data_IF_834621841534
#
_entry.id   IF_834621841534
#
_cell.length_a   1.000
_cell.length_b   1.000
_cell.length_c   1.000
_cell.angle_alpha   90.00
_cell.angle_beta   90.00
_cell.angle_gamma   90.00
#
_symmetry.space_group_name_H-M   'P 1'
#
loop_
_entity.id
_entity.type
_entity.pdbx_description
1 polymer ?
#
# COMPACT_ATOMS: atom_id res chain seq x y z
N UNK A 1 3.38 -7.93 20.24
CA UNK A 1 2.65 -8.37 21.15
C UNK A 1 1.24 -8.59 20.30
N UNK A 2 1.63 -7.46 19.25
CA UNK A 2 0.09 -7.05 18.88
C UNK A 2 -0.04 -8.20 17.58
N UNK A 3 1.29 -8.52 16.75
CA UNK A 3 0.96 -9.77 15.75
C UNK A 3 0.96 -11.06 16.50
N UNK A 4 1.00 -11.58 17.03
CA UNK A 4 0.39 -12.95 18.14
C UNK A 4 -0.63 -12.70 18.55
N UNK A 5 -1.29 -11.11 19.33
CA UNK A 5 -2.81 -11.51 19.00
C UNK A 5 -3.64 -11.60 18.07
N UNK A 6 -3.16 -10.76 16.62
CA UNK A 6 -3.75 -10.85 15.58
C UNK A 6 -3.65 -12.40 14.97
N UNK A 7 -2.55 -13.12 15.40
CA UNK A 7 -2.45 -14.39 14.91
C UNK A 7 -3.32 -15.60 15.78
N UNK A 8 -3.19 -15.27 16.55
CA UNK A 8 -4.42 -15.70 17.95
C UNK A 8 -5.68 -15.48 17.44
N UNK A 9 -6.45 -14.21 16.43
CA UNK A 9 -7.29 -14.09 16.35
C UNK A 9 -7.77 -14.44 15.21
N UNK A 10 -6.65 -14.20 14.35
CA UNK A 10 -6.96 -14.92 13.01
C UNK A 10 -7.18 -16.17 12.51
N UNK A 11 -5.77 -16.87 13.50
CA UNK A 11 -5.44 -18.54 13.13
C UNK A 11 -6.31 -19.32 13.70
N UNK A 12 -6.84 -20.35 13.28
CA UNK A 12 -7.74 -20.77 13.73
C UNK A 12 -6.83 -22.67 13.29
N UNK A 13 -7.45 -23.45 14.35
CA UNK A 13 -7.44 -25.05 14.12
C UNK A 13 -8.66 -25.43 13.13
N UNK A 14 -9.70 -24.48 12.83
CA UNK A 14 -10.59 -24.88 12.22
C UNK A 14 -10.28 -24.68 10.57
N UNK A 15 -10.49 -25.48 9.45
CA UNK A 15 -10.34 -24.97 8.19
C UNK A 15 -10.47 -23.75 7.62
N UNK A 16 -10.22 -23.30 6.53
CA UNK A 16 -9.90 -21.95 6.14
C UNK A 16 -10.14 -22.21 4.58
N UNK A 17 -10.47 -23.03 4.46
CA UNK A 17 -11.70 -23.72 2.92
C UNK A 17 -12.83 -22.56 2.65
N UNK A 18 -13.18 -22.67 1.56
CA UNK A 18 -14.57 -22.03 1.21
C UNK A 18 -15.74 -22.90 1.68
N UNK A 19 -16.65 -22.53 2.24
CA UNK A 19 -18.01 -22.98 2.88
C UNK A 19 -17.77 -23.29 4.31
N UNK A 20 -16.75 -23.01 4.98
CA UNK A 20 -16.21 -23.46 6.20
C UNK A 20 -16.83 -22.11 7.27
N UNK A 21 -17.32 -21.09 6.38
CA UNK A 21 -17.94 -19.50 6.86
C UNK A 21 -16.15 -18.71 7.45
N UNK A 22 -15.23 -19.18 7.13
CA UNK A 22 -13.83 -18.51 8.10
C UNK A 22 -13.92 -17.22 6.66
N UNK A 23 -14.18 -17.26 5.51
CA UNK A 23 -14.35 -16.05 4.18
C UNK A 23 -15.13 -15.12 4.81
N UNK A 24 -16.62 -15.66 4.82
CA UNK A 24 -17.58 -14.51 5.41
C UNK A 24 -17.53 -14.23 6.69
N UNK A 25 -16.25 -14.73 7.78
CA UNK A 25 -16.08 -13.65 8.98
C UNK A 25 -15.17 -12.96 8.66
N UNK A 26 -14.24 -13.23 8.14
CA UNK A 26 -13.02 -12.05 7.45
C UNK A 26 -14.28 -11.03 6.75
N UNK A 27 -14.89 -11.54 5.98
CA UNK A 27 -15.62 -10.39 4.89
C UNK A 27 -16.61 -9.73 5.86
N UNK A 28 -17.34 -10.31 6.87
CA UNK A 28 -17.95 -9.73 8.23
C UNK A 28 -16.89 -8.44 8.61
N UNK A 29 -15.75 -8.84 9.27
CA UNK A 29 -14.69 -8.30 9.61
C UNK A 29 -14.44 -6.76 9.25
N UNK A 30 -13.86 -7.21 8.38
CA UNK A 30 -13.68 -6.42 7.13
C UNK A 30 -14.53 -5.39 6.98
N UNK A 31 -15.92 -5.71 6.28
CA UNK A 31 -17.12 -4.54 6.30
C UNK A 31 -17.69 -3.77 7.10
N UNK A 32 -17.31 -4.57 8.62
CA UNK A 32 -17.58 -3.97 9.47
C UNK A 32 -16.37 -2.63 9.80
N UNK A 33 -15.21 -2.78 9.96
CA UNK A 33 -14.36 -2.26 10.03
C UNK A 33 -14.66 -0.67 9.27
N UNK A 34 -15.02 -1.21 8.01
CA UNK A 34 -15.05 -0.17 7.29
C UNK A 34 -16.13 1.07 6.99
N UNK A 35 -17.51 0.26 7.38
CA UNK A 35 -18.42 1.02 7.81
C UNK A 35 -18.63 1.68 8.74
N UNK A 36 -17.89 1.01 9.90
CA UNK A 36 -17.84 1.86 10.92
C UNK A 36 -16.86 3.01 10.96
N UNK A 37 -15.54 2.79 10.32
CA UNK A 37 -14.53 3.75 9.61
C UNK A 37 -14.90 5.14 9.22
N UNK A 38 -15.91 4.60 8.06
CA UNK A 38 -17.00 5.48 7.19
C UNK A 38 -17.82 6.78 8.39
N UNK A 39 -18.38 5.82 9.19
CA UNK A 39 -19.12 6.95 9.55
C UNK A 39 -18.59 7.55 10.87
N UNK A 40 -17.59 6.79 11.55
CA UNK A 40 -16.87 8.04 11.96
C UNK A 40 -16.41 8.96 11.28
N UNK A 41 -16.05 8.82 10.21
CA UNK A 41 -15.52 9.69 9.24
C UNK A 41 -16.65 11.14 8.67
N UNK A 42 -17.24 10.63 8.72
CA UNK A 42 -18.56 11.62 8.92
C UNK A 42 -19.49 12.29 9.86
N UNK A 43 -18.73 11.85 11.41
CA UNK A 43 -19.57 12.20 12.70
C UNK A 43 -18.23 13.56 12.94
N UNK A 44 -16.71 13.22 12.80
CA UNK A 44 -15.55 13.87 12.94
C UNK A 44 -15.04 13.93 11.15
N UNK A 45 -15.50 14.89 10.67
CA UNK A 45 -14.69 15.15 9.18
C UNK A 45 -13.76 16.19 9.40
N UNK A 46 -13.57 17.05 10.14
CA UNK A 46 -12.69 17.62 10.69
C UNK A 46 -11.41 17.40 10.96
N UNK A 47 -11.25 16.31 11.99
CA UNK A 47 -10.31 15.50 11.98
C UNK A 47 -9.63 14.44 11.36
N UNK A 48 -10.40 13.42 10.99
CA UNK A 48 -10.58 12.14 9.89
C UNK A 48 -10.40 12.54 8.64
N UNK A 49 -11.09 13.24 8.26
CA UNK A 49 -11.05 13.24 6.63
C UNK A 49 -10.07 14.60 5.85
N UNK A 50 -9.49 13.54 4.63
CA UNK A 50 -8.78 14.93 4.22
C UNK A 50 -9.56 16.01 3.33
N UNK A 51 -8.88 17.38 3.44
CA UNK A 51 -9.79 18.41 3.00
C UNK A 51 -9.87 18.19 1.42
N UNK A 52 -8.64 17.85 0.96
CA UNK A 52 -8.70 17.52 -0.54
C UNK A 52 -9.78 16.97 -1.25
N UNK A 53 -9.52 15.29 -0.59
CA UNK A 53 -10.58 13.81 -0.81
C UNK A 53 -12.26 14.26 -0.52
N UNK A 54 -12.47 15.41 0.52
CA UNK A 54 -13.88 15.75 0.93
C UNK A 54 -14.37 16.91 -0.15
N UNK A 55 -13.78 17.49 -0.85
CA UNK A 55 -14.22 18.43 -1.31
C UNK A 55 -14.95 17.44 -2.56
N UNK A 56 -14.56 16.84 -2.76
CA UNK A 56 -15.07 15.53 -4.14
C UNK A 56 -15.74 14.57 -4.03
N UNK A 57 -16.47 13.97 -2.39
CA UNK A 57 -16.80 13.34 -2.14
C UNK A 57 -18.38 13.21 -3.35
N UNK A 58 -18.59 12.15 -3.88
CA UNK A 58 -19.62 11.63 -4.01
C UNK A 58 -20.94 11.40 -3.11
N UNK A 59 -21.61 12.07 -2.47
CA UNK A 59 -22.34 11.93 -1.31
C UNK A 59 -23.36 10.93 -0.84
N UNK A 60 -24.20 10.73 -2.27
CA UNK A 60 -24.99 10.14 -2.59
C UNK A 60 -24.36 8.20 -2.82
N UNK A 61 -23.35 8.44 -3.63
CA UNK A 61 -22.54 7.28 -3.67
C UNK A 61 -22.11 6.16 -1.99
N UNK A 62 -21.07 7.03 -1.37
CA UNK A 62 -20.79 6.94 0.05
C UNK A 62 -21.80 6.45 0.88
N UNK A 63 -22.96 7.30 0.76
CA UNK A 63 -24.18 7.01 1.95
C UNK A 63 -24.30 5.67 1.03
N UNK A 64 -24.48 5.28 0.25
CA UNK A 64 -24.96 4.06 -0.23
C UNK A 64 -23.94 2.66 -0.14
N UNK A 65 -22.68 2.84 -0.42
CA UNK A 65 -21.60 1.69 -0.01
C UNK A 65 -21.79 1.83 1.82
N UNK A 66 -21.78 2.64 2.20
CA UNK A 66 -21.89 2.38 3.58
C UNK A 66 -23.01 1.52 4.15
N UNK A 67 -24.35 1.81 3.50
CA UNK A 67 -25.21 0.81 4.20
C UNK A 67 -25.21 -0.27 2.98
N UNK A 68 -24.50 -0.69 2.11
CA UNK A 68 -23.58 -1.68 1.54
C UNK A 68 -23.32 -2.23 2.40
N UNK A 69 -22.24 -1.97 3.33
CA UNK A 69 -21.13 -2.35 3.72
C UNK A 69 -21.55 -2.90 4.83
N UNK A 70 -22.50 -1.92 5.65
CA UNK A 70 -23.23 -2.41 7.09
C UNK A 70 -24.07 -4.12 6.84
N UNK A 71 -24.96 -3.55 5.01
CA UNK A 71 -25.60 -5.23 5.19
C UNK A 71 -24.90 -6.02 5.14
N UNK A 72 -23.57 -6.25 4.23
CA UNK A 72 -23.09 -7.00 4.32
C UNK A 72 -22.10 -7.58 5.44
N UNK A 73 -22.32 -6.90 6.11
CA UNK A 73 -21.41 -7.15 7.56
C UNK A 73 -22.25 -8.26 7.95
N UNK A 74 -23.76 -7.91 8.57
CA UNK A 74 -24.41 -8.66 9.18
C UNK A 74 -24.61 -9.67 8.39
N UNK A 75 -24.74 -9.91 6.93
CA UNK A 75 -25.47 -10.90 6.27
C UNK A 75 -23.99 -12.11 6.34
N UNK A 76 -22.64 -11.62 6.39
CA UNK A 76 -21.45 -12.50 6.31
C UNK A 76 -21.10 -12.93 7.46
N UNK A 77 -21.78 -11.78 8.29
CA UNK A 77 -21.44 -12.10 9.91
C UNK A 77 -22.49 -13.14 10.70
N UNK A 78 -23.83 -13.59 10.10
CA UNK A 78 -24.65 -14.65 10.50
C UNK A 78 -24.33 -15.42 9.69
N UNK A 79 -23.80 -16.33 8.17
CA UNK A 79 -23.46 -16.93 7.67
C UNK A 79 -22.39 -17.26 8.52
N UNK A 80 -20.80 -16.99 8.90
CA UNK A 80 -20.17 -17.48 9.55
C UNK A 80 -20.25 -17.62 11.34
N UNK A 81 -21.59 -16.86 11.92
CA UNK A 81 -21.83 -17.40 13.18
C UNK A 81 -22.29 -18.99 12.99
N UNK A 82 -22.87 -19.29 11.91
CA UNK A 82 -24.00 -20.63 11.69
C UNK A 82 -22.94 -21.75 11.60
N UNK A 83 -21.57 -21.13 10.20
CA UNK A 83 -20.84 -22.63 9.69
C UNK A 83 -19.51 -22.83 10.54
N UNK A 84 -19.42 -21.47 11.80
CA UNK A 84 -17.96 -21.71 12.52
C UNK A 84 -18.56 -22.45 13.98
N UNK A 85 -17.39 -22.86 14.78
CA UNK A 85 -17.43 -23.02 16.22
C UNK A 85 -16.86 -21.86 16.81
N UNK A 86 -15.55 -21.00 16.37
CA UNK A 86 -14.68 -19.96 16.48
C UNK A 86 -15.46 -18.78 16.12
N UNK A 87 -16.40 -17.88 16.52
CA UNK A 87 -17.34 -17.02 16.09
C UNK A 87 -16.27 -15.48 16.19
N UNK A 88 -14.98 -15.46 16.26
CA UNK A 88 -14.64 -14.12 16.54
C UNK A 88 -14.85 -13.17 15.61
N UNK A 89 -14.66 -13.43 14.69
CA UNK A 89 -14.62 -12.57 13.31
C UNK A 89 -15.74 -12.33 12.74
N UNK A 90 -17.00 -13.30 13.18
CA UNK A 90 -18.31 -13.16 12.94
C UNK A 90 -18.79 -11.66 14.18
N UNK A 91 -18.62 -11.87 15.20
CA UNK A 91 -19.01 -11.46 16.00
C UNK A 91 -18.34 -9.57 15.93
N UNK A 92 -17.13 -9.72 15.68
CA UNK A 92 -16.43 -8.51 15.47
C UNK A 92 -17.13 -7.84 14.27
N UNK A 93 -17.16 -8.21 13.47
CA UNK A 93 -18.06 -7.58 12.29
C UNK A 93 -19.45 -7.43 12.52
N UNK A 94 -20.11 -8.19 13.17
CA UNK A 94 -21.45 -7.64 13.52
C UNK A 94 -21.36 -6.53 14.62
N UNK A 95 -20.94 -6.72 15.41
CA UNK A 95 -20.93 -5.64 16.84
C UNK A 95 -20.07 -4.27 16.04
N UNK A 96 -18.99 -3.69 14.61
CA UNK A 96 -18.82 -2.80 14.20
C UNK A 96 -20.05 -2.51 13.67
N UNK A 97 -20.67 -3.62 12.99
CA UNK A 97 -21.90 -3.29 12.16
C UNK A 97 -23.03 -2.43 12.93
N UNK A 98 -23.16 -2.74 14.25
CA UNK A 98 -24.16 -2.32 15.18
C UNK A 98 -23.98 -1.19 15.39
N UNK A 99 -22.45 -0.94 15.91
CA UNK A 99 -21.75 0.47 16.18
C UNK A 99 -22.24 1.43 15.02
N UNK A 100 -21.84 1.33 13.77
CA UNK A 100 -22.20 2.07 12.55
C UNK A 100 -23.30 2.19 12.51
N UNK A 101 -24.91 1.14 12.65
CA UNK A 101 -25.84 1.34 12.55
C UNK A 101 -26.13 2.28 13.81
N UNK A 102 -26.02 2.45 15.00
CA UNK A 102 -26.45 2.92 16.06
C UNK A 102 -25.78 4.58 16.27
N UNK A 103 -24.97 4.71 15.49
CA UNK A 103 -24.19 6.32 15.14
C UNK A 103 -24.28 6.83 13.84
N UNK A 104 -25.70 6.11 13.68
CA UNK A 104 -26.54 6.99 12.48
C UNK A 104 -25.98 5.97 11.02
N UNK A 105 -25.01 5.21 10.77
CA UNK A 105 -25.08 4.52 9.68
C UNK A 105 -24.83 5.54 8.17
N UNK A 106 -25.67 5.23 7.12
CA UNK A 106 -25.52 6.27 6.29
C UNK A 106 -26.10 7.20 5.78
N UNK A 107 -26.62 7.69 7.47
CA UNK A 107 -27.60 8.88 7.43
C UNK A 107 -26.99 9.94 8.36
N UNK A 108 -26.10 9.48 8.57
CA UNK A 108 -25.23 10.93 9.69
C UNK A 108 -25.68 12.23 9.07
N UNK A 109 -25.55 13.12 9.50
CA UNK A 109 -25.75 14.74 9.18
C UNK A 109 -24.37 15.07 9.63
N UNK A 110 -23.63 15.65 8.13
CA UNK A 110 -22.61 16.53 8.34
C UNK A 110 -22.48 18.05 8.77
N UNK A 111 -21.50 18.00 9.49
CA UNK A 111 -21.96 19.77 10.50
C UNK A 111 -20.72 20.57 8.90
N UNK A 112 -21.68 21.18 8.51
CA UNK A 112 -20.64 22.22 7.04
C UNK A 112 -20.16 23.18 7.94
N UNK A 113 -19.59 23.38 9.42
CA UNK A 113 -18.50 24.03 9.49
C UNK A 113 -17.46 23.55 10.25
N UNK A 114 -16.98 23.10 8.49
CA UNK A 114 -15.45 23.01 7.97
C UNK A 114 -14.56 23.74 8.06
N UNK A 115 -13.24 23.62 9.30
CA UNK A 115 -12.11 24.27 9.18
C UNK A 115 -11.13 23.74 8.61
N UNK A 116 -10.35 24.51 7.94
CA UNK A 116 -8.87 23.85 7.80
C UNK A 116 -8.11 23.54 8.63
N UNK A 117 -7.61 22.37 8.79
CA UNK A 117 -6.35 22.20 9.68
C UNK A 117 -6.14 20.57 9.19
N UNK A 118 -4.90 20.05 10.29
CA UNK A 118 -4.42 19.17 9.96
C UNK A 118 -5.36 17.99 10.27
N UNK A 119 -5.53 16.79 8.92
CA UNK A 119 -6.47 15.70 8.89
C UNK A 119 -5.49 14.54 9.20
N UNK A 120 -6.31 13.39 9.90
CA UNK A 120 -5.06 12.00 9.90
C UNK A 120 -5.96 11.31 8.53
N UNK A 121 -6.62 12.01 7.67
CA UNK A 121 -7.04 11.06 6.28
C UNK A 121 -7.20 9.48 6.68
N UNK A 122 -8.07 9.31 7.47
CA UNK A 122 -8.77 7.82 7.64
C UNK A 122 -9.84 7.78 6.76
N UNK A 123 -10.19 8.51 6.16
CA UNK A 123 -11.37 8.39 4.87
C UNK A 123 -10.46 8.11 3.30
N UNK A 124 -8.85 8.52 3.33
CA UNK A 124 -7.98 7.70 2.17
C UNK A 124 -8.00 6.88 2.76
N UNK A 125 -7.38 6.24 3.81
CA UNK A 125 -6.88 5.07 4.02
C UNK A 125 -8.01 3.82 4.14
N UNK A 126 -8.91 4.39 4.50
CA UNK A 126 -10.56 3.22 3.90
C UNK A 126 -11.09 2.67 2.57
N UNK A 127 -10.50 4.36 1.86
CA UNK A 127 -10.88 3.59 0.75
C UNK A 127 -9.85 3.28 0.01
N UNK A 128 -8.23 3.30 0.15
CA UNK A 128 -7.38 2.64 -0.08
C UNK A 128 -7.58 0.92 0.35
N UNK A 129 -8.00 0.67 0.84
CA UNK A 129 -8.13 -0.44 1.91
C UNK A 129 -8.95 -1.16 1.24
N UNK A 130 -9.82 -0.51 1.11
CA UNK A 130 -11.60 -1.27 0.16
C UNK A 130 -10.88 -1.15 -1.17
N UNK A 131 -10.42 -0.55 -1.63
CA UNK A 131 -10.14 -0.30 -3.45
C UNK A 131 -8.98 -1.54 -3.64
N UNK A 132 -7.70 -1.64 -2.77
CA UNK A 132 -7.14 -2.81 -3.24
C UNK A 132 -7.61 -4.00 -2.46
N UNK A 133 -8.35 -4.06 -1.82
CA UNK A 133 -8.53 -5.98 -1.33
C UNK A 133 -9.19 -5.87 -2.63
N UNK A 134 -10.64 -4.84 -2.75
CA UNK A 134 -11.59 -5.72 -3.80
C UNK A 134 -10.90 -5.61 -5.72
N UNK A 135 -9.95 -4.99 -5.39
CA UNK A 135 -9.24 -5.61 -7.06
C UNK A 135 -8.28 -6.60 -6.84
N UNK A 136 -7.14 -6.91 -5.72
CA UNK A 136 -6.26 -7.37 -5.55
C UNK A 136 -6.57 -8.99 -5.11
N UNK A 137 -6.86 -8.56 -4.24
CA UNK A 137 -7.98 -10.32 -3.47
C UNK A 137 -8.02 -11.13 -4.60
N UNK A 138 -9.39 -10.98 -5.08
CA UNK A 138 -9.61 -11.53 -6.29
C UNK A 138 -8.38 -11.89 -7.38
N UNK A 139 -7.93 -11.05 -7.60
CA UNK A 139 -6.79 -11.16 -8.93
C UNK A 139 -5.40 -12.62 -8.75
N UNK A 140 -5.55 -12.24 -7.27
CA UNK A 140 -4.26 -13.29 -6.83
C UNK A 140 -5.09 -14.98 -6.18
N UNK A 141 -6.38 -14.76 -6.04
CA UNK A 141 -7.24 -15.82 -5.88
C UNK A 141 -7.67 -16.32 -7.49
N UNK A 142 -8.01 -16.25 -8.20
CA UNK A 142 -8.07 -16.07 -9.52
C UNK A 142 -7.19 -17.02 -9.99
N UNK A 143 -6.22 -15.87 -10.50
CA UNK A 143 -5.33 -16.65 -10.97
C UNK A 143 -3.49 -16.21 -10.42
N UNK A 144 -3.51 -17.18 -9.82
CA UNK A 144 -1.92 -16.89 -8.72
C UNK A 144 -1.09 -17.57 -9.51
N UNK A 145 0.49 -16.85 -9.81
CA UNK A 145 1.51 -17.59 -9.98
C UNK A 145 2.02 -18.31 -9.05
N UNK A 146 1.44 -18.46 -7.65
CA UNK A 146 2.15 -19.85 -6.60
C UNK A 146 0.76 -20.29 -5.83
N UNK A 147 0.10 -20.69 -6.40
CA UNK A 147 -1.66 -21.52 -5.50
C UNK A 147 -1.10 -21.56 -4.06
N UNK A 148 -0.19 -22.37 -4.24
CA UNK A 148 0.24 -22.94 -2.59
C UNK A 148 0.62 -21.97 -1.69
N UNK A 149 1.02 -20.59 -2.12
CA UNK A 149 0.75 -19.47 -1.34
C UNK A 149 -0.24 -19.30 -0.57
N UNK A 150 -1.15 -18.81 -0.90
CA UNK A 150 -2.48 -19.26 -0.41
C UNK A 150 -2.93 -17.08 -0.05
N UNK A 151 -4.25 -17.49 -0.21
CA UNK A 151 -4.35 -15.35 0.36
C UNK A 151 -3.61 -15.03 1.65
N UNK A 152 -3.53 -15.59 2.54
CA UNK A 152 -3.36 -15.71 4.28
C UNK A 152 -2.08 -16.42 4.38
N UNK A 153 -0.77 -15.78 3.89
CA UNK A 153 0.41 -16.65 3.52
C UNK A 153 1.21 -16.30 5.17
N UNK A 154 2.08 -16.76 5.12
CA UNK A 154 2.97 -16.80 6.32
C UNK A 154 3.15 -15.29 6.16
N UNK A 155 3.59 -14.41 7.71
CA UNK A 155 3.48 -13.17 8.05
C UNK A 155 2.54 -12.15 7.56
N UNK A 156 1.28 -12.69 6.97
CA UNK A 156 0.41 -11.51 6.15
C UNK A 156 0.24 -10.91 7.16
N UNK A 157 -0.13 -11.19 8.55
CA UNK A 157 -0.23 -10.21 9.98
C UNK A 157 0.61 -9.51 9.79
N UNK A 158 1.93 -9.57 10.00
CA UNK A 158 3.28 -8.21 9.93
C UNK A 158 2.70 -7.30 8.93
N UNK A 159 2.40 -7.86 7.53
CA UNK A 159 2.18 -6.74 6.48
C UNK A 159 0.92 -6.09 6.72
N UNK A 160 0.04 -6.49 7.26
CA UNK A 160 -1.13 -6.22 7.70
C UNK A 160 -0.89 -4.70 8.62
N UNK A 161 0.23 -4.92 9.64
CA UNK A 161 0.51 -4.00 10.77
C UNK A 161 1.34 -3.05 9.89
N UNK A 162 2.20 -3.35 8.76
CA UNK A 162 2.59 -2.44 8.17
C UNK A 162 1.86 -1.52 6.80
N UNK A 163 1.28 -2.28 6.56
CA UNK A 163 -0.16 -1.66 5.85
C UNK A 163 -0.97 -0.52 6.32
N UNK A 164 -1.30 -0.45 7.36
CA UNK A 164 -1.68 0.26 8.62
C UNK A 164 -0.69 1.22 9.15
N UNK A 165 0.81 1.29 9.44
CA UNK A 165 1.59 2.15 9.75
C UNK A 165 2.21 2.75 8.76
N UNK A 166 1.90 2.45 7.49
CA UNK A 166 2.59 3.24 6.59
C UNK A 166 1.07 3.77 5.58
N UNK A 167 0.20 3.51 5.46
CA UNK A 167 -0.87 3.96 4.46
C UNK A 167 -1.60 5.35 5.48
N UNK A 168 -2.08 5.07 7.06
CA UNK A 168 -2.82 5.48 8.07
C UNK A 168 -2.23 7.36 8.54
N UNK A 169 -0.77 6.83 8.53
CA UNK A 169 0.04 8.56 8.80
C UNK A 169 0.38 9.00 7.69
N UNK A 170 -0.15 8.81 6.60
CA UNK A 170 -0.10 9.06 5.15
C UNK A 170 -0.01 11.06 5.22
N UNK A 171 -1.04 11.27 5.68
CA UNK A 171 -1.65 12.51 5.94
C UNK A 171 -0.22 13.45 6.46
N UNK A 172 0.30 13.05 7.58
CA UNK A 172 1.45 13.46 8.10
C UNK A 172 2.67 13.54 7.84
N UNK A 173 2.81 12.05 6.76
CA UNK A 173 3.79 12.18 6.21
C UNK A 173 4.18 12.65 4.93
N UNK A 174 3.16 12.83 4.36
CA UNK A 174 3.02 13.95 2.79
C UNK A 174 3.45 15.40 3.65
N UNK A 175 2.20 16.20 4.74
CA UNK A 175 2.73 17.24 5.18
C UNK A 175 4.52 17.56 5.40
N UNK A 176 4.87 16.28 6.51
CA UNK A 176 6.67 16.84 6.61
C UNK A 176 7.32 16.46 5.49
N UNK A 177 7.08 16.14 3.96
CA UNK A 177 7.29 16.09 2.79
C UNK A 177 7.13 17.62 1.90
N UNK A 178 5.76 17.66 1.66
CA UNK A 178 5.33 18.53 0.71
C UNK A 178 5.61 19.80 1.29
N UNK A 179 5.78 20.36 2.65
CA UNK A 179 5.52 21.59 3.34
C UNK A 179 7.16 22.19 3.27
N UNK A 180 8.21 21.46 3.34
CA UNK A 180 8.98 21.37 2.73
C UNK A 180 9.56 22.07 1.57
N UNK A 181 8.68 21.25 0.24
CA UNK A 181 9.18 20.83 -1.45
C UNK A 181 8.32 22.40 -1.87
N UNK A 182 7.11 22.82 -0.63
CA UNK A 182 6.54 23.33 -1.43
C UNK A 182 7.05 25.17 -1.44
N UNK A 183 7.24 24.78 0.17
CA UNK A 183 8.37 26.42 -0.21
C UNK A 183 9.76 26.65 -0.71
N UNK A 184 10.42 25.53 -0.44
CA UNK A 184 11.59 25.56 -2.12
C UNK A 184 11.48 26.16 -3.39
N UNK A 185 9.84 25.29 -3.97
CA UNK A 185 9.15 25.98 -5.04
C UNK A 185 9.13 27.36 -5.23
N UNK A 186 8.66 27.78 -4.49
CA UNK A 186 8.38 29.32 -4.23
C UNK A 186 9.53 30.35 -4.62
N UNK A 187 10.88 29.72 -4.03
CA UNK A 187 11.95 30.52 -4.12
C UNK A 187 12.67 29.98 -5.29
N UNK A 188 12.83 28.64 -5.51
CA UNK A 188 13.71 27.61 -6.39
C UNK A 188 12.58 27.89 -7.74
N UNK A 189 11.44 28.06 -7.91
CA UNK A 189 10.42 27.66 -8.96
C UNK A 189 11.01 28.21 -9.99
N UNK A 190 10.87 27.09 -11.28
CA UNK A 190 11.58 28.07 -12.98
C UNK A 190 10.24 28.28 -13.59
N UNK A 191 9.31 29.63 -13.42
CA UNK A 191 8.06 29.62 -13.92
C UNK A 191 7.57 29.58 -15.16
N UNK A 192 8.68 29.61 -15.95
CA UNK A 192 8.56 29.34 -17.57
C UNK A 192 8.46 27.80 -17.95
N UNK A 193 9.32 26.74 -16.94
CA UNK A 193 8.70 25.32 -17.44
C UNK A 193 7.44 25.09 -16.75
N UNK A 194 6.92 26.01 -15.82
CA UNK A 194 5.69 25.47 -15.32
C UNK A 194 4.92 25.95 -16.48
N UNK A 195 4.85 27.28 -17.13
CA UNK A 195 3.71 27.48 -17.91
C UNK A 195 3.94 26.63 -19.45
N UNK A 196 4.95 25.98 -19.40
CA UNK A 196 5.25 25.22 -20.97
C UNK A 196 4.40 24.08 -20.45
N UNK A 197 4.57 23.24 -19.10
CA UNK A 197 4.16 21.96 -18.86
C UNK A 197 2.66 22.32 -18.49
N UNK A 198 2.00 23.64 -18.39
CA UNK A 198 0.62 23.54 -17.76
C UNK A 198 -0.33 24.08 -19.52
N UNK A 199 0.61 24.44 -20.51
CA UNK A 199 0.39 24.24 -21.77
C UNK A 199 0.13 22.71 -22.56
N UNK A 200 0.28 22.10 -22.36
CA UNK A 200 0.44 20.84 -22.41
C UNK A 200 -0.66 19.73 -22.26
N UNK A 201 -1.87 19.18 -23.27
CA UNK A 201 -3.25 18.32 -22.92
C UNK A 201 -2.37 17.57 -21.55
N UNK A 202 -4.02 17.05 -20.90
CA UNK A 202 -3.45 16.79 -19.83
C UNK A 202 -2.65 15.47 -19.43
N UNK A 203 -3.23 14.77 -20.52
CA UNK A 203 -2.62 13.35 -20.55
C UNK A 203 -1.16 12.81 -20.86
N UNK A 204 -0.77 13.93 -21.91
CA UNK A 204 0.89 14.29 -21.98
C UNK A 204 1.61 14.76 -20.85
N UNK A 205 1.13 15.90 -19.70
CA UNK A 205 1.46 16.27 -18.38
C UNK A 205 1.54 15.43 -17.90
N UNK A 206 0.40 14.05 -17.68
CA UNK A 206 0.32 13.28 -16.75
C UNK A 206 1.58 12.23 -17.38
N UNK A 207 1.73 11.52 -18.45
CA UNK A 207 2.75 10.75 -19.12
C UNK A 207 4.41 11.37 -18.63
N UNK A 208 4.15 12.65 -18.76
CA UNK A 208 5.57 12.99 -18.13
C UNK A 208 5.57 12.94 -16.96
N UNK A 209 4.90 13.42 -15.91
CA UNK A 209 4.89 13.35 -14.55
C UNK A 209 5.36 11.95 -14.23
N UNK A 210 4.90 11.23 -14.86
CA UNK A 210 5.04 9.74 -14.77
C UNK A 210 6.85 9.27 -14.95
N UNK A 211 7.23 9.59 -15.96
CA UNK A 211 8.59 9.51 -16.52
C UNK A 211 9.26 10.63 -15.14
N UNK A 212 8.99 12.05 -15.02
CA UNK A 212 9.88 12.20 -13.77
C UNK A 212 9.82 11.61 -12.78
N UNK A 213 8.53 11.30 -12.36
CA UNK A 213 8.71 10.82 -11.18
C UNK A 213 9.53 8.70 -10.79
N UNK A 214 9.23 8.35 -12.08
CA UNK A 214 9.99 6.90 -12.11
C UNK A 214 11.49 6.73 -12.25
N UNK A 215 11.77 8.09 -12.94
CA UNK A 215 12.97 8.60 -12.94
C UNK A 215 13.51 8.91 -11.38
N UNK A 216 13.08 9.81 -10.95
CA UNK A 216 13.55 10.20 -9.51
C UNK A 216 13.59 8.96 -8.75
N UNK A 217 12.39 8.27 -8.56
CA UNK A 217 12.78 6.91 -8.00
C UNK A 217 13.70 6.01 -8.32
N UNK A 218 13.71 5.86 -9.39
CA UNK A 218 15.34 4.91 -10.35
C UNK A 218 16.51 4.71 -9.07
N UNK A 219 16.56 6.51 -8.90
CA UNK A 219 17.91 6.88 -8.45
C UNK A 219 17.82 7.12 -6.93
N UNK A 220 16.50 6.67 -6.21
CA UNK A 220 16.82 6.77 -4.60
C UNK A 220 16.40 5.16 -4.45
N UNK A 221 15.89 4.31 -5.23
CA UNK A 221 15.92 3.34 -5.16
C UNK A 221 17.59 2.96 -5.41
N UNK A 222 18.16 2.75 -6.21
CA UNK A 222 19.13 2.53 -6.64
C UNK A 222 20.53 2.80 -5.30
N UNK A 223 20.12 4.29 -4.44
CA UNK A 223 20.48 4.15 -3.71
C UNK A 223 20.41 3.78 -2.11
N UNK A 224 19.41 3.19 -2.04
CA UNK A 224 18.76 2.49 -1.03
C UNK A 224 19.32 1.35 -1.11
N UNK A 225 19.18 0.27 -2.47
CA UNK A 225 20.62 -0.55 -1.94
C UNK A 225 22.01 -0.56 -2.42
N UNK A 226 22.53 0.47 -2.73
CA UNK A 226 24.05 0.84 -2.73
C UNK A 226 24.54 1.64 -1.71
N UNK A 227 23.85 2.23 -0.82
CA UNK A 227 24.32 3.06 0.41
C UNK A 227 24.32 2.34 1.70
N UNK A 228 25.10 1.52 2.39
CA UNK A 228 24.62 0.34 3.25
C UNK A 228 23.96 0.91 4.27
N UNK A 229 23.97 2.46 4.87
CA UNK A 229 22.89 2.96 6.02
C UNK A 229 21.48 2.92 5.45
N UNK A 230 21.41 3.29 4.18
CA UNK A 230 20.27 3.45 3.55
C UNK A 230 19.82 1.94 3.44
N UNK A 231 20.25 1.00 3.01
CA UNK A 231 19.55 -0.39 2.75
C UNK A 231 19.04 -0.80 3.62
N UNK A 232 19.89 -0.67 5.42
CA UNK A 232 18.99 -0.99 6.81
C UNK A 232 17.69 -0.95 6.65
N UNK A 233 16.75 0.20 6.44
CA UNK A 233 15.96 0.58 6.13
C UNK A 233 15.34 -0.19 5.32
N UNK A 234 15.28 -0.40 3.79
CA UNK A 234 15.24 -0.92 2.54
C UNK A 234 15.14 -2.49 2.67
N UNK A 235 15.94 -3.12 3.97
CA UNK A 235 15.82 -4.00 3.91
C UNK A 235 14.97 -4.81 4.23
N UNK A 236 13.92 -3.98 4.78
CA UNK A 236 12.82 -4.30 5.71
C UNK A 236 11.95 -4.65 4.91
N UNK A 237 11.74 -3.95 3.50
CA UNK A 237 10.54 -4.29 2.31
C UNK A 237 11.39 -5.46 1.22
N UNK A 238 12.38 -5.48 1.78
CA UNK A 238 12.90 -6.99 0.88
C UNK A 238 12.94 -8.04 1.98
N UNK A 239 12.68 -7.82 3.14
CA UNK A 239 12.47 -9.28 3.85
C UNK A 239 11.36 -9.91 3.77
N UNK A 240 10.29 -9.56 2.81
CA UNK A 240 9.05 -10.71 2.31
C UNK A 240 9.86 -11.65 1.73
N UNK A 241 9.13 -12.83 2.72
CA UNK A 241 9.66 -14.42 1.66
C UNK A 241 8.50 -14.84 0.98
N UNK A 242 7.66 -14.25 0.34
CA UNK A 242 6.54 -14.28 -0.50
C UNK A 242 6.10 -13.24 -0.54
N UNK A 243 5.48 -12.67 -1.97
CA UNK A 243 5.04 -11.37 -1.97
C UNK A 243 3.29 -12.00 -2.84
N UNK A 244 2.84 -10.50 -2.15
CA UNK A 244 1.43 -10.78 -2.96
C UNK A 244 1.63 -9.23 -2.63
N UNK A 245 0.09 -8.72 -2.79
CA UNK A 245 -0.47 -7.45 -3.03
C UNK A 245 -0.18 -6.46 -1.44
N UNK A 246 -0.28 -7.24 -0.15
CA UNK A 246 0.09 -6.57 1.09
C UNK A 246 1.53 -6.44 1.25
N UNK A 247 1.86 -7.30 0.46
CA UNK A 247 3.87 -7.26 1.09
C UNK A 247 4.49 -5.85 0.08
N UNK A 248 3.99 -5.37 -0.35
CA UNK A 248 4.18 -4.28 -1.05
C UNK A 248 4.35 -3.20 0.02
N UNK A 249 3.58 -3.17 0.99
CA UNK A 249 3.31 -1.84 2.27
C UNK A 249 4.29 -2.25 3.19
N UNK A 250 5.08 -3.44 3.21
CA UNK A 250 6.09 -3.23 4.25
C UNK A 250 7.35 -2.80 3.49
N UNK A 251 7.34 -1.79 4.38
CA UNK A 251 8.59 -0.79 4.34
C UNK A 251 8.48 -0.19 5.84
N UNK A 252 9.63 1.08 6.09
CA UNK A 252 10.21 1.55 6.99
C UNK A 252 10.17 2.54 6.46
N UNK A 253 9.84 3.68 7.67
CA UNK A 253 9.23 5.04 7.84
C UNK A 253 9.89 6.17 7.41
N UNK A 254 11.23 5.56 7.08
CA UNK A 254 12.13 6.15 6.78
C UNK A 254 12.79 6.05 5.24
N UNK A 255 12.74 5.12 4.69
CA UNK A 255 12.82 4.50 3.22
C UNK A 255 11.39 5.39 2.46
N UNK A 256 10.40 5.14 3.04
CA UNK A 256 8.93 5.60 2.67
C UNK A 256 8.42 6.75 2.72
N UNK A 257 9.24 7.87 3.55
CA UNK A 257 9.42 9.36 3.44
C UNK A 257 10.85 9.50 1.98
N UNK A 258 11.42 9.01 2.48
CA UNK A 258 12.47 9.39 1.05
C UNK A 258 12.19 8.93 0.29
N UNK A 259 11.91 7.72 -0.20
CA UNK A 259 11.18 8.06 -1.32
C UNK A 259 10.34 8.91 -2.00
N UNK A 260 9.03 8.75 -1.30
CA UNK A 260 7.78 10.07 -1.45
C UNK A 260 8.78 11.19 -1.77
N UNK A 261 9.57 11.61 -0.76
CA UNK A 261 10.08 12.97 -1.14
C UNK A 261 11.26 13.23 -2.51
N UNK A 262 11.71 12.12 -3.09
CA UNK A 262 12.24 12.11 -4.01
C UNK A 262 11.08 12.17 -5.44
N UNK A 263 10.60 11.51 -5.41
CA UNK A 263 9.21 11.04 -6.65
C UNK A 263 8.52 13.04 -6.18
N UNK A 264 7.78 13.18 -5.00
CA UNK A 264 6.56 14.32 -5.03
C UNK A 264 7.57 15.54 -5.52
N UNK A 265 8.72 15.96 -4.88
CA UNK A 265 9.63 17.34 -5.32
C UNK A 265 9.80 17.40 -6.39
N UNK A 266 9.98 16.88 -7.25
CA UNK A 266 10.38 17.32 -9.02
C UNK A 266 8.86 17.16 -9.06
N UNK A 267 8.14 16.53 -8.80
CA UNK A 267 6.46 16.65 -9.58
C UNK A 267 6.40 18.63 -9.07
N UNK A 268 6.33 18.73 -7.75
CA UNK A 268 6.20 19.93 -7.39
C UNK A 268 6.44 20.68 -8.01
N UNK A 269 8.17 21.04 -8.89
CA UNK A 269 8.75 22.30 -9.49
C UNK A 269 8.19 22.34 -11.05
N UNK A 270 6.86 21.42 -11.67
CA UNK A 270 6.70 21.52 -13.14
C UNK A 270 5.08 21.63 -13.23
N UNK A 271 4.94 20.19 -12.26
CA UNK A 271 3.13 20.04 -12.49
C UNK A 271 1.65 20.61 -11.94
N UNK A 272 1.22 20.55 -11.85
CA UNK A 272 -0.76 21.24 -11.43
C UNK A 272 -0.72 19.91 -10.65
N UNK A 273 -1.55 20.90 -9.15
CA UNK A 273 -1.75 20.05 -8.30
C UNK A 273 -2.37 18.53 -8.70
N UNK A 274 -3.69 18.55 -9.47
CA UNK A 274 -4.48 17.75 -10.31
C UNK A 274 -3.43 16.81 -10.83
N UNK A 275 -2.45 16.80 -11.43
CA UNK A 275 -1.80 15.76 -12.23
C UNK A 275 -1.03 15.06 -10.97
N UNK A 276 -0.60 15.97 -9.80
CA UNK A 276 0.11 15.36 -9.21
C UNK A 276 -0.71 14.34 -8.12
N UNK A 277 -2.15 14.22 -7.59
CA UNK A 277 -3.28 13.54 -7.67
C UNK A 277 -3.32 12.18 -8.44
N UNK A 278 -3.49 12.65 -9.68
CA UNK A 278 -3.25 11.33 -10.83
C UNK A 278 -2.45 10.30 -10.46
N UNK A 279 -1.10 10.86 -10.40
CA UNK A 279 0.22 10.21 -10.13
C UNK A 279 0.04 9.28 -9.02
N UNK A 280 -0.32 10.04 -7.33
CA UNK A 280 -0.18 9.49 -6.54
C UNK A 280 -1.75 8.14 -6.74
N UNK A 281 -2.57 8.55 -7.54
CA UNK A 281 -3.81 7.44 -7.48
C UNK A 281 -3.01 5.93 -8.47
N UNK A 282 -2.20 6.37 -9.50
CA UNK A 282 -1.66 5.72 -10.21
C UNK A 282 -0.30 4.80 -9.45
N UNK A 283 0.86 5.42 -8.75
CA UNK A 283 1.55 4.89 -8.33
C UNK A 283 1.16 3.24 -7.30
N UNK A 284 0.21 4.07 -6.35
CA UNK A 284 -0.53 3.28 -5.58
C UNK A 284 -0.80 1.87 -5.91
N UNK A 285 -1.69 2.20 -7.01
CA UNK A 285 -2.14 0.91 -7.83
C UNK A 285 -1.14 0.30 -8.46
N UNK A 286 -0.22 0.99 -9.05
CA UNK A 286 0.46 0.07 -9.91
C UNK A 286 1.74 -0.50 -9.31
N UNK A 287 2.49 0.64 -7.69
CA UNK A 287 3.52 -0.33 -7.35
C UNK A 287 2.52 -1.57 -6.42
N UNK A 288 1.21 -1.72 -6.45
CA UNK A 288 1.01 -2.49 -5.31
C UNK A 288 0.84 -4.11 -6.28
N UNK A 289 0.19 -3.64 -7.57
CA UNK A 289 0.25 -4.43 -8.65
C UNK A 289 1.65 -5.05 -9.45
N UNK A 290 2.83 -4.47 -8.58
CA UNK A 290 4.01 -4.96 -9.22
C UNK A 290 4.46 -6.06 -8.41
N UNK A 291 3.52 -6.04 -6.45
CA UNK A 291 4.19 -6.89 -5.91
C UNK A 291 3.24 -8.18 -5.88
N UNK A 292 2.01 -8.28 -6.87
CA UNK A 292 0.83 -9.27 -6.25
C UNK A 292 1.38 -10.62 -7.09
N UNK A 293 0.88 -11.25 -6.60
CA UNK A 293 0.70 -12.95 -6.60
C UNK A 293 -0.04 -12.89 -7.94
N UNK A 294 0.65 -13.02 -8.90
CA UNK A 294 -0.61 -12.78 -10.21
C UNK A 294 0.25 -13.56 -11.14
N UNK A 295 -0.28 -14.70 -11.78
CA UNK A 295 0.25 -15.51 -12.83
C UNK A 295 0.87 -14.98 -14.52
N UNK A 296 -0.88 -14.55 -14.72
CA UNK A 296 -0.92 -14.30 -16.38
C UNK A 296 0.45 -13.48 -16.54
N UNK A 297 0.50 -13.21 -18.02
CA UNK A 297 1.49 -12.71 -18.34
C UNK A 297 1.09 -11.97 -19.93
N UNK A 298 1.53 -10.58 -20.10
CA UNK A 298 1.20 -9.95 -21.12
C UNK A 298 2.73 -9.57 -21.80
N UNK A 299 3.28 -10.25 -22.30
CA UNK A 299 4.55 -10.49 -22.75
C UNK A 299 4.94 -9.30 -24.08
N UNK A 300 3.78 -8.47 -24.57
CA UNK A 300 3.46 -7.46 -25.46
C UNK A 300 3.91 -5.97 -24.62
N UNK A 301 3.05 -6.19 -23.24
CA UNK A 301 3.06 -4.64 -22.17
C UNK A 301 4.41 -4.77 -21.08
N UNK A 302 5.01 -6.07 -21.03
CA UNK A 302 5.89 -5.83 -20.29
C UNK A 302 7.77 -5.50 -20.67
N UNK A 303 7.31 -5.03 -22.15
CA UNK A 303 8.57 -4.49 -22.63
C UNK A 303 8.40 -3.06 -22.60
N UNK A 304 7.46 -2.33 -22.15
CA UNK A 304 6.82 -0.75 -21.97
C UNK A 304 6.57 -0.49 -20.51
N UNK A 305 5.89 -1.41 -20.08
CA UNK A 305 5.00 -1.31 -17.97
C UNK A 305 6.15 -2.64 -17.07
N UNK A 306 6.45 -2.02 -16.13
CA UNK A 306 6.62 -2.98 -15.41
C UNK A 306 5.74 -3.80 -14.69
N UNK A 307 5.68 -5.18 -14.66
CA UNK A 307 4.94 -6.10 -14.35
C UNK A 307 5.09 -6.98 -13.26
N UNK A 308 4.35 -7.34 -12.47
CA UNK A 308 4.90 -8.28 -10.91
C UNK A 308 6.22 -9.45 -11.47
N UNK A 309 5.77 -9.85 -12.56
CA UNK A 309 7.32 -11.03 -12.69
C UNK A 309 8.80 -10.14 -12.72
N UNK A 310 8.55 -8.40 -13.37
CA UNK A 310 9.85 -7.60 -13.18
C UNK A 310 10.13 -7.79 -11.87
N UNK A 311 8.93 -6.88 -11.05
CA UNK A 311 9.27 -6.39 -9.92
C UNK A 311 9.66 -7.83 -8.33
N UNK A 312 9.01 -8.90 -8.96
CA UNK A 312 9.48 -10.01 -8.27
C UNK A 312 10.83 -10.25 -8.44
N UNK A 313 11.29 -10.37 -9.36
CA UNK A 313 12.97 -10.63 -10.12
C UNK A 313 13.97 -9.39 -9.15
N UNK A 314 13.07 -8.16 -8.64
CA UNK A 314 13.62 -7.56 -7.42
C UNK A 314 14.04 -7.55 -6.48
N UNK A 315 13.07 -8.08 -5.98
CA UNK A 315 12.64 -8.68 -4.79
C UNK A 315 13.54 -9.94 -4.21
N UNK A 316 14.38 -10.77 -5.18
CA UNK A 316 14.73 -12.30 -5.01
C UNK A 316 15.91 -12.05 -3.98
N UNK A 317 16.03 -13.85 -3.65
CA UNK A 317 17.42 -13.83 -2.70
C UNK A 317 18.31 -14.39 -3.84
N UNK A 318 17.72 -14.60 -4.89
CA UNK A 318 18.79 -14.96 -6.10
C UNK A 318 19.63 -14.32 -6.45
N UNK A 319 21.01 -14.80 -6.51
CA UNK A 319 22.22 -13.82 -6.95
C UNK A 319 22.07 -13.14 -8.40
N UNK A 320 21.60 -13.61 -9.29
CA UNK A 320 21.63 -13.16 -10.58
C UNK A 320 20.68 -12.08 -10.72
N UNK A 321 19.61 -11.75 -9.63
CA UNK A 321 18.93 -10.70 -9.88
C UNK A 321 18.73 -9.83 -8.61
N UNK A 322 19.72 -9.70 -7.81
CA UNK A 322 20.42 -8.92 -6.72
C UNK A 322 20.90 -7.49 -7.32
N UNK A 323 20.55 -6.49 -6.58
CA UNK A 323 20.54 -5.14 -7.20
C UNK A 323 20.61 -5.08 -8.62
N UNK A 324 19.41 -5.36 -9.16
CA UNK A 324 18.35 -5.45 -10.63
C UNK A 324 16.92 -4.98 -10.53
N UNK A 325 16.58 -4.12 -11.37
CA UNK A 325 15.14 -3.65 -11.72
C UNK A 325 15.22 -2.57 -11.06
N UNK A 326 15.08 -1.67 -10.53
CA UNK A 326 14.97 -0.45 -9.83
C UNK A 326 14.08 0.30 -10.11
N UNK A 327 13.65 0.17 -11.42
CA UNK A 327 12.06 1.30 -11.87
C UNK A 327 10.92 0.50 -11.61
N UNK A 328 10.13 1.16 -11.52
CA UNK A 328 8.65 1.03 -10.28
C UNK A 328 7.63 0.88 -11.87
N UNK A 329 7.57 2.12 -13.26
CA UNK A 329 7.16 2.02 -14.29
C UNK A 329 7.77 1.70 -14.91
N UNK A 330 8.95 1.99 -15.70
CA UNK A 330 9.32 1.85 -17.07
C UNK A 330 10.98 1.14 -16.89
N UNK A 331 10.68 -0.58 -17.66
CA UNK A 331 11.93 -1.17 -17.57
C UNK A 331 13.22 -0.50 -18.35
N UNK A 332 12.64 0.05 -19.82
CA UNK A 332 13.74 1.21 -20.26
C UNK A 332 14.46 1.87 -19.62
N UNK A 333 14.08 2.59 -18.07
CA UNK A 333 15.08 3.19 -17.43
C UNK A 333 16.36 2.22 -17.04
N UNK A 334 15.68 0.67 -16.34
CA UNK A 334 16.88 0.07 -16.19
C UNK A 334 17.82 -0.23 -17.33
N UNK A 335 17.14 -0.76 -18.62
CA UNK A 335 18.13 -0.98 -19.27
C UNK A 335 19.21 0.47 -19.79
N UNK A 336 19.05 1.72 -19.80
CA UNK A 336 19.79 2.45 -19.90
C UNK A 336 20.81 2.66 -18.92
N UNK A 337 20.09 2.47 -17.67
CA UNK A 337 21.47 2.01 -16.75
C UNK A 337 22.18 1.13 -16.46
N UNK A 338 21.88 -0.37 -16.98
CA UNK A 338 22.60 -1.48 -17.19
C UNK A 338 22.24 -2.34 -15.57
N UNK A 339 21.30 -2.11 -15.55
CA UNK A 339 20.50 -2.86 -14.49
C UNK A 339 19.10 -3.74 -14.23
N UNK A 340 18.99 -4.06 -15.55
CA UNK A 340 17.85 -4.32 -16.34
C UNK A 340 17.81 -6.37 -15.96
N UNK A 341 17.30 -7.36 -15.69
CA UNK A 341 17.26 -8.51 -15.54
C UNK A 341 15.89 -8.89 -15.58
N UNK A 342 15.77 -9.74 -16.77
CA UNK A 342 14.38 -10.10 -16.95
C UNK A 342 14.13 -11.29 -17.71
N UNK A 343 14.25 -12.45 -17.52
CA UNK A 343 14.49 -13.68 -17.64
C UNK A 343 12.72 -14.53 -18.02
N UNK A 344 12.86 -15.50 -18.99
CA UNK A 344 11.16 -15.95 -18.72
C UNK A 344 10.67 -16.44 -17.57
N UNK A 345 11.25 -17.32 -16.64
CA UNK A 345 11.35 -17.86 -15.44
C UNK A 345 10.81 -16.86 -14.20
N UNK A 346 10.06 -17.08 -13.46
CA UNK A 346 9.90 -16.55 -12.13
C UNK A 346 10.75 -16.77 -11.18
N UNK A 347 11.30 -15.94 -10.27
CA UNK A 347 12.36 -15.98 -9.06
C UNK A 347 11.90 -17.44 -8.23
N UNK A 348 12.26 -17.56 -7.86
CA UNK A 348 12.06 -19.03 -6.99
C UNK A 348 12.14 -18.96 -4.77
N UNK A 349 13.19 -17.61 -5.09
CA UNK A 349 12.60 -17.29 -3.77
C UNK A 349 13.43 -15.80 -3.26
N UNK A 350 12.67 -15.43 -2.40
CA UNK A 350 12.54 -14.01 -2.08
C UNK A 350 13.39 -14.25 -0.59
N UNK A 351 13.19 -12.77 -0.18
CA UNK A 351 13.66 -12.83 0.95
C UNK A 351 15.20 -11.46 0.89
N UNK A 352 16.15 -11.90 2.05
CA UNK A 352 17.91 -10.94 2.34
C UNK A 352 18.41 -12.56 2.02
N UNK A 353 19.37 -12.28 1.10
CA UNK A 353 20.36 -13.25 1.06
C UNK A 353 21.52 -12.95 2.11
N UNK A 354 21.23 -14.28 3.08
CA UNK A 354 22.38 -14.01 4.00
C UNK A 354 22.17 -13.00 5.37
N UNK A 355 21.66 -12.63 5.44
CA UNK A 355 20.62 -11.95 6.07
C UNK A 355 19.27 -11.74 6.93
N UNK A 356 19.46 -11.95 8.45
CA UNK A 356 18.50 -12.13 8.98
C UNK A 356 18.24 -10.47 9.69
N UNK A 357 16.51 -9.96 9.84
CA UNK A 357 16.20 -8.82 10.78
C UNK A 357 15.23 -9.41 11.22
N UNK A 358 14.97 -8.79 11.93
CA UNK A 358 14.22 -9.03 13.17
C UNK A 358 12.44 -9.49 12.66
N UNK A 359 11.85 -10.79 13.37
CA UNK A 359 10.93 -11.31 12.92
C UNK A 359 9.52 -10.36 13.31
N UNK A 360 9.67 -9.36 13.61
CA UNK A 360 8.54 -8.59 14.33
C UNK A 360 8.63 -6.93 14.06
N UNK A 361 7.52 -6.27 13.47
CA UNK A 361 7.25 -5.05 13.26
C UNK A 361 8.04 -3.98 14.41
N UNK A 362 7.81 -4.44 15.42
CA UNK A 362 9.23 -3.05 16.50
C UNK A 362 10.25 -3.16 16.31
N UNK A 363 10.87 -4.56 15.95
CA UNK A 363 12.09 -5.22 16.18
C UNK A 363 12.91 -4.72 14.60
N UNK A 364 11.92 -4.43 13.79
CA UNK A 364 12.24 -3.77 12.10
C UNK A 364 12.02 -2.59 12.13
N UNK A 365 11.28 -1.95 12.61
CA UNK A 365 11.39 -0.58 13.21
C UNK A 365 12.46 0.44 13.68
N UNK A 366 13.07 -0.72 15.22
CA UNK A 366 14.11 0.18 15.76
C UNK A 366 15.71 -0.62 15.21
N UNK A 367 15.87 -1.98 14.68
CA UNK A 367 16.97 -2.27 14.12
C UNK A 367 17.74 -1.79 13.20
N UNK A 368 17.14 -0.79 12.35
CA UNK A 368 18.15 0.41 11.50
C UNK A 368 18.82 1.12 12.03
N UNK A 369 18.21 1.94 13.00
CA UNK A 369 18.91 2.84 13.70
C UNK A 369 20.27 2.13 14.47
N UNK A 370 20.40 0.73 15.13
CA UNK A 370 21.34 0.45 15.65
C UNK A 370 22.48 -0.34 14.92
N UNK A 371 23.56 -0.27 16.00
CA UNK A 371 25.02 -0.18 15.13
C UNK A 371 25.09 -2.03 15.31
N UNK A 372 24.27 -2.58 13.89
CA UNK A 372 24.78 -4.08 13.57
C UNK A 372 26.59 -3.88 14.00
N UNK A 373 26.70 -4.66 15.10
CA UNK A 373 27.75 -5.73 15.39
C UNK A 373 27.88 -6.71 14.31
N UNK A 374 28.64 -6.35 13.14
CA UNK A 374 29.48 -7.32 12.10
C UNK A 374 29.59 -8.63 12.77
N UNK A 375 28.48 -9.56 12.55
CA UNK A 375 28.55 -11.36 13.08
C UNK A 375 29.91 -11.55 11.88
N UNK A 376 30.83 -11.74 12.51
CA UNK A 376 32.12 -12.35 12.21
C UNK A 376 31.29 -13.44 12.05
N UNK A 377 30.89 -13.92 10.64
CA UNK A 377 30.83 -15.24 10.26
C UNK A 377 32.25 -15.77 10.32
N UNK A 378 32.28 -17.04 11.03
CA UNK A 378 33.83 -17.68 11.34
C UNK A 378 33.83 -18.57 9.79
N UNK A 379 34.28 -18.20 9.01
CA UNK A 379 35.00 -18.86 7.67
C UNK A 379 34.90 -20.54 8.17
#
# INVERSE_FOLDING_TARGET
MIERKLNEFFGDAESTGFGTGWWSGILSAFFGSLSFGAVLCLHFPQLLTSPELRSHYPMFAIRVLIQCLIVGAFIFGIISSALRKKKTLAFTGLLLAIAATAWGGSSVQINETLRDGPAIGLDWFLLDMFLMAIIYVPLETLWPQYPEQGTFRNEWTLDVVYFMSTHLPIQVLSFLVLLPATQATKYLGVPALQHVIARMPWLLQFLLAVVVADVAEYFIHLALHKVPFLWRFHAVHHSSKALDWIAGSRSHFVDDTLVRGFILVPLMFGFSQSIIFAYLIFVTLHATWTHCNFGPNAKWLEKYLVMPRYHHWHHTSQKEGIDKNFAIHFPWIDRIFGTYYYPDEWPERYGLDGEEIAPRFWGQTIEPFTIRKKSVLKT
#
